data_IF_238263909779
#
_entry.id   IF_238263909779
#
_cell.length_a   1.000
_cell.length_b   1.000
_cell.length_c   1.000
_cell.angle_alpha   90.00
_cell.angle_beta   90.00
_cell.angle_gamma   90.00
#
_symmetry.space_group_name_H-M   'P 1'
#
loop_
_entity.id
_entity.type
_entity.pdbx_description
1 polymer ?
#
# COMPACT_ATOMS: atom_id res chain seq x y z
N UNK A 1 -5.99 -29.55 -40.32
CA UNK A 1 -5.22 -28.54 -39.33
C UNK A 1 -4.56 -29.46 -38.38
N UNK A 2 -3.16 -29.43 -38.63
CA UNK A 2 -2.36 -30.86 -37.95
C UNK A 2 -2.24 -30.30 -36.55
N UNK A 3 -1.73 -31.58 -35.75
CA UNK A 3 -1.85 -31.35 -34.66
C UNK A 3 -0.74 -30.85 -33.44
N UNK A 4 -0.01 -30.20 -34.80
CA UNK A 4 1.28 -29.53 -34.19
C UNK A 4 0.39 -27.99 -34.08
N UNK A 5 -0.59 -27.49 -34.40
CA UNK A 5 -1.57 -26.09 -33.96
C UNK A 5 -1.93 -26.38 -32.22
N UNK A 6 -2.87 -27.54 -32.10
CA UNK A 6 -3.26 -28.25 -30.97
C UNK A 6 -2.17 -28.34 -29.81
N UNK A 7 -0.90 -28.17 -30.28
CA UNK A 7 0.08 -28.29 -28.97
C UNK A 7 0.73 -27.04 -28.74
N UNK A 8 0.61 -26.41 -29.86
CA UNK A 8 1.13 -25.08 -30.13
C UNK A 8 0.18 -23.74 -28.99
N UNK A 9 -1.34 -24.20 -29.49
CA UNK A 9 -2.83 -23.53 -28.86
C UNK A 9 -2.66 -24.10 -27.26
N UNK A 10 -2.24 -24.94 -26.85
CA UNK A 10 -2.23 -26.08 -25.45
C UNK A 10 -0.95 -25.49 -24.95
N UNK A 11 -0.02 -25.13 -25.51
CA UNK A 11 1.49 -23.95 -24.90
C UNK A 11 1.25 -22.74 -24.71
N UNK A 12 0.65 -21.93 -25.32
CA UNK A 12 -0.01 -20.84 -25.27
C UNK A 12 -0.97 -20.31 -24.21
N UNK A 13 -1.87 -21.52 -24.29
CA UNK A 13 -3.00 -21.74 -22.58
C UNK A 13 -1.91 -22.04 -21.59
N UNK A 14 -1.00 -22.30 -21.67
CA UNK A 14 0.24 -22.49 -19.83
C UNK A 14 1.00 -21.71 -19.86
N UNK A 15 0.32 -20.40 -20.53
CA UNK A 15 1.18 -19.10 -20.02
C UNK A 15 -0.07 -18.13 -19.10
N UNK A 16 -0.84 -18.94 -19.11
CA UNK A 16 -1.95 -18.26 -18.13
C UNK A 16 -0.87 -17.75 -16.70
N UNK A 17 -0.61 -16.24 -16.78
CA UNK A 17 0.20 -15.93 -16.09
C UNK A 17 0.33 -16.13 -14.17
N UNK A 18 1.85 -16.60 -13.97
CA UNK A 18 2.05 -16.20 -12.15
C UNK A 18 1.72 -15.16 -12.33
N UNK A 19 0.26 -14.72 -11.57
CA UNK A 19 -0.25 -13.12 -10.72
C UNK A 19 1.10 -13.49 -9.82
N UNK A 20 2.30 -12.95 -10.09
CA UNK A 20 3.22 -12.33 -8.81
C UNK A 20 2.12 -10.85 -8.61
N UNK A 21 1.77 -11.33 -7.65
CA UNK A 21 1.64 -10.12 -6.77
C UNK A 21 2.62 -9.49 -6.19
N UNK A 22 1.72 -7.88 -6.15
CA UNK A 22 3.25 -7.35 -6.03
C UNK A 22 3.85 -7.45 -4.88
N UNK A 23 5.10 -7.16 -3.96
CA UNK A 23 5.75 -7.44 -3.30
C UNK A 23 5.73 -6.00 -2.34
N UNK A 24 5.67 -6.38 -1.14
CA UNK A 24 6.64 -4.77 -0.10
C UNK A 24 7.74 -5.27 0.93
N UNK A 25 8.31 -4.83 0.69
CA UNK A 25 9.97 -4.84 1.28
C UNK A 25 9.92 -4.00 2.21
N UNK A 26 9.92 -4.59 3.43
CA UNK A 26 10.62 -3.55 4.58
C UNK A 26 11.93 -4.05 5.22
N UNK A 27 12.20 -2.42 5.27
CA UNK A 27 13.79 -2.55 5.59
C UNK A 27 14.32 -1.98 6.78
N UNK A 28 14.87 -2.35 7.90
CA UNK A 28 14.92 -2.12 9.08
C UNK A 28 16.19 -1.67 9.70
N UNK A 29 17.09 -1.71 9.04
CA UNK A 29 18.52 -1.34 8.93
C UNK A 29 19.23 -2.58 9.39
N UNK A 30 18.95 -3.39 9.96
CA UNK A 30 19.87 -4.80 10.15
C UNK A 30 19.46 -6.08 9.21
N UNK A 31 17.92 -5.74 9.31
CA UNK A 31 17.13 -6.98 8.38
C UNK A 31 16.07 -6.13 7.53
N UNK A 32 16.26 -7.48 6.18
CA UNK A 32 15.18 -6.96 5.63
C UNK A 32 13.65 -8.45 5.69
N UNK A 33 12.89 -7.79 5.76
CA UNK A 33 11.39 -8.75 5.54
C UNK A 33 10.73 -8.74 4.28
N UNK A 34 10.28 -9.85 3.42
CA UNK A 34 9.59 -9.44 2.37
C UNK A 34 8.19 -9.93 2.77
N UNK A 35 7.40 -8.85 2.62
CA UNK A 35 5.73 -9.29 2.80
C UNK A 35 4.76 -9.58 1.14
N UNK A 36 4.62 -10.41 1.20
CA UNK A 36 3.74 -11.19 0.29
C UNK A 36 2.24 -11.09 0.65
N UNK A 37 1.83 -10.18 -0.05
CA UNK A 37 0.13 -9.95 0.35
C UNK A 37 -0.45 -11.87 0.28
N UNK A 38 -1.16 -11.92 1.08
CA UNK A 38 -1.69 -13.60 1.36
C UNK A 38 -3.02 -13.42 0.80
N UNK A 39 -3.13 -13.81 -0.15
CA UNK A 39 -4.74 -14.21 -0.51
C UNK A 39 -4.77 -15.81 0.01
N UNK A 40 -5.63 -15.82 1.44
CA UNK A 40 -6.00 -17.19 1.55
C UNK A 40 -7.12 -17.45 0.91
N UNK A 41 -7.32 -18.88 0.59
CA UNK A 41 -8.75 -19.29 -0.37
C UNK A 41 -9.58 -18.81 0.81
N UNK A 42 -10.71 -17.49 0.85
CA UNK A 42 -11.74 -17.26 2.13
C UNK A 42 -11.71 -16.11 2.49
N UNK A 43 -9.96 -15.69 2.17
CA UNK A 43 -9.84 -14.13 3.53
C UNK A 43 -9.93 -12.80 2.27
N UNK A 44 -10.83 -12.25 1.82
CA UNK A 44 -10.44 -11.18 1.05
C UNK A 44 -10.26 -10.25 2.23
N UNK A 45 -8.93 -9.96 2.05
CA UNK A 45 -8.65 -8.31 3.16
C UNK A 45 -8.63 -7.44 1.89
N UNK A 46 -9.62 -7.44 1.93
CA UNK A 46 -10.43 -6.10 1.09
C UNK A 46 -9.91 -5.13 1.52
N UNK A 47 -9.58 -4.49 0.59
CA UNK A 47 -9.45 -2.74 0.79
C UNK A 47 -10.60 -2.18 1.72
N UNK A 48 -10.14 -1.38 2.94
CA UNK A 48 -10.82 -0.50 3.54
C UNK A 48 -11.78 0.27 2.77
N UNK A 49 -13.03 -0.15 2.84
CA UNK A 49 -13.79 0.44 1.96
C UNK A 49 -14.64 1.47 2.96
N UNK A 50 -15.00 2.91 2.24
CA UNK A 50 -15.04 4.12 2.92
C UNK A 50 -16.77 4.30 2.51
N UNK A 51 -18.13 4.16 3.45
CA UNK A 51 -19.20 4.45 3.31
C UNK A 51 -19.20 6.06 3.30
N UNK A 52 -20.19 6.83 2.03
CA UNK A 52 -20.17 7.92 1.69
C UNK A 52 -20.39 8.86 3.11
N UNK A 53 -21.11 8.21 4.02
CA UNK A 53 -21.41 9.30 4.93
C UNK A 53 -20.31 8.81 6.31
N UNK A 54 -19.49 7.97 6.38
CA UNK A 54 -18.30 7.94 7.11
C UNK A 54 -17.14 9.06 6.63
N UNK A 55 -17.27 9.08 5.22
CA UNK A 55 -16.09 9.61 4.74
C UNK A 55 -16.77 11.49 4.83
N UNK A 56 -18.09 11.87 4.58
CA UNK A 56 -18.08 13.20 4.73
C UNK A 56 -17.78 13.68 6.57
N UNK A 57 -18.55 12.80 7.06
CA UNK A 57 -17.82 13.03 8.63
C UNK A 57 -16.82 13.16 8.75
N UNK A 58 -15.24 12.03 8.39
CA UNK A 58 -14.53 12.13 8.69
C UNK A 58 -13.62 13.56 7.72
N UNK A 59 -13.68 13.62 6.86
CA UNK A 59 -13.89 14.93 6.19
C UNK A 59 -13.96 16.43 6.77
N UNK A 60 -15.42 16.45 7.55
CA UNK A 60 -15.66 17.77 8.09
C UNK A 60 -14.51 18.09 9.42
N UNK A 61 -14.08 16.50 9.98
CA UNK A 61 -13.15 17.30 11.00
C UNK A 61 -11.99 17.36 10.60
N UNK A 62 -11.54 16.70 9.90
CA UNK A 62 -10.35 16.92 9.30
C UNK A 62 -9.83 18.29 8.95
N UNK A 63 -10.72 18.84 7.72
CA UNK A 63 -10.50 19.99 6.83
C UNK A 63 -10.28 21.07 8.00
N UNK A 64 -10.90 21.03 9.18
CA UNK A 64 -10.63 22.06 10.54
C UNK A 64 -8.84 22.01 10.35
N UNK A 65 -8.65 21.58 10.62
CA UNK A 65 -7.01 21.28 10.72
C UNK A 65 -6.25 22.12 9.38
N UNK A 66 -6.44 21.82 8.49
CA UNK A 66 -6.27 22.47 7.14
C UNK A 66 -5.86 24.21 6.89
N UNK A 67 -4.71 24.59 6.76
CA UNK A 67 -4.94 25.97 6.60
C UNK A 67 -4.82 26.50 5.52
N UNK A 68 -5.87 27.18 5.38
CA UNK A 68 -6.22 28.23 4.34
C UNK A 68 -5.13 28.87 3.77
N UNK A 69 -4.80 28.68 2.46
CA UNK A 69 -3.35 29.38 1.81
C UNK A 69 -4.34 29.75 0.30
N UNK A 70 -3.17 31.26 0.20
CA UNK A 70 -3.91 32.26 -0.66
C UNK A 70 -2.97 31.65 -1.97
N UNK A 71 -2.23 30.61 -1.99
CA UNK A 71 -1.48 29.87 -3.32
C UNK A 71 -1.31 28.65 -2.56
N UNK A 72 -2.35 27.74 -2.67
CA UNK A 72 -2.31 26.50 -2.64
C UNK A 72 -0.91 25.31 -3.02
N UNK A 73 -0.75 25.75 -4.05
CA UNK A 73 0.40 25.40 -4.92
C UNK A 73 1.37 25.27 -4.43
N UNK A 74 2.17 26.75 -4.06
CA UNK A 74 2.84 27.20 -3.26
C UNK A 74 2.93 26.41 -2.27
N UNK A 75 2.64 25.94 -1.46
CA UNK A 75 2.66 25.64 -0.12
C UNK A 75 2.28 23.98 -0.46
N UNK A 76 1.83 23.55 -1.13
CA UNK A 76 1.89 21.87 -1.40
C UNK A 76 3.16 21.75 -2.01
N UNK A 77 3.61 22.31 -2.63
CA UNK A 77 5.45 21.99 -3.32
C UNK A 77 6.79 22.12 -2.00
N UNK A 78 6.12 23.37 -1.42
CA UNK A 78 7.08 23.73 0.17
C UNK A 78 7.31 22.79 0.45
N UNK A 79 5.33 21.52 1.13
CA UNK A 79 5.49 20.92 1.51
C UNK A 79 6.34 19.48 1.59
N UNK A 80 5.63 19.12 0.55
CA UNK A 80 6.75 17.78 -0.39
C UNK A 80 8.23 18.05 -0.71
N UNK A 81 8.52 19.17 -0.74
CA UNK A 81 9.92 19.50 -1.23
C UNK A 81 10.24 19.55 -3.35
N UNK A 82 8.38 19.44 -3.59
CA UNK A 82 8.80 19.68 -5.03
C UNK A 82 9.15 21.07 -5.73
N UNK A 83 10.47 21.21 -6.68
CA UNK A 83 10.55 22.35 -7.14
C UNK A 83 9.90 22.77 -8.06
N UNK A 84 9.60 24.27 -7.96
CA UNK A 84 8.79 24.50 -9.02
C UNK A 84 9.14 24.24 -10.61
N UNK A 85 8.27 23.53 -11.36
CA UNK A 85 8.23 23.41 -12.75
C UNK A 85 8.14 24.07 -13.38
N UNK A 86 7.96 25.42 -13.02
CA UNK A 86 7.57 26.25 -14.12
C UNK A 86 8.75 27.28 -13.89
N UNK A 87 9.55 27.27 -15.30
CA UNK A 87 10.42 27.92 -15.66
C UNK A 87 9.96 29.51 -15.87
N UNK A 88 10.14 30.04 -15.33
CA UNK A 88 10.16 31.40 -14.64
C UNK A 88 10.85 32.87 -13.97
N UNK A 89 11.54 33.66 -14.48
CA UNK A 89 12.05 34.56 -13.80
C UNK A 89 12.95 34.64 -12.49
N UNK A 90 14.11 34.93 -12.96
CA UNK A 90 14.98 35.34 -11.42
C UNK A 90 14.88 37.20 -11.36
N UNK A 91 15.13 37.23 -9.99
CA UNK A 91 14.80 38.96 -9.58
C UNK A 91 15.61 39.46 -9.21
N UNK A 92 16.59 40.45 -9.80
CA UNK A 92 17.57 40.70 -8.92
C UNK A 92 17.69 41.82 -8.29
N UNK A 93 17.48 41.77 -7.11
CA UNK A 93 17.43 42.94 -5.84
C UNK A 93 17.82 44.67 -6.24
N UNK A 94 19.09 44.42 -6.66
CA UNK A 94 19.67 45.77 -6.86
C UNK A 94 19.21 46.67 -8.12
N UNK A 95 18.66 45.77 -9.04
CA UNK A 95 17.92 46.64 -10.36
C UNK A 95 16.33 46.66 -10.53
N UNK A 96 15.90 45.89 -9.69
CA UNK A 96 14.39 45.94 -9.64
C UNK A 96 14.20 45.37 -10.74
N UNK A 97 14.52 44.56 -11.41
CA UNK A 97 14.24 44.01 -13.04
C UNK A 97 14.12 41.71 -12.76
N UNK A 98 13.19 41.85 -13.75
CA UNK A 98 12.99 40.26 -13.94
C UNK A 98 14.00 39.58 -15.10
N UNK A 99 14.83 38.73 -14.89
CA UNK A 99 15.52 38.02 -15.62
C UNK A 99 15.16 36.83 -15.92
N UNK A 100 14.72 36.67 -17.24
CA UNK A 100 14.71 35.54 -18.14
C UNK A 100 15.88 34.40 -18.19
N UNK A 101 16.26 33.34 -17.17
CA UNK A 101 17.14 32.57 -17.48
C UNK A 101 17.32 31.55 -18.86
N UNK A 102 18.19 32.20 -19.68
CA UNK A 102 18.28 32.29 -20.75
C UNK A 102 18.01 30.37 -21.30
N UNK A 103 17.24 30.07 -22.45
CA UNK A 103 17.66 29.01 -23.54
C UNK A 103 17.30 29.79 -24.56
N UNK A 104 17.96 29.58 -25.71
CA UNK A 104 18.01 30.68 -26.61
C UNK A 104 17.14 30.15 -28.12
N UNK A 105 16.89 30.96 -28.74
CA UNK A 105 15.66 30.98 -29.62
C UNK A 105 14.46 31.24 -29.66
N UNK A 106 13.75 32.04 -30.31
CA UNK A 106 12.32 31.81 -30.57
C UNK A 106 11.79 31.95 -31.85
N UNK A 107 11.28 30.61 -32.11
CA UNK A 107 10.34 30.45 -33.77
C UNK A 107 10.24 29.37 -33.40
N UNK A 108 8.84 28.94 -33.32
CA UNK A 108 7.76 27.95 -33.65
C UNK A 108 6.94 27.12 -32.06
N UNK A 109 7.98 26.31 -31.39
CA UNK A 109 7.68 25.17 -30.29
C UNK A 109 6.71 26.65 -28.89
N UNK A 110 7.44 27.45 -28.52
CA UNK A 110 6.88 28.26 -27.59
C UNK A 110 5.51 28.42 -28.03
N UNK A 111 5.43 29.71 -29.36
CA UNK A 111 4.00 30.08 -29.46
C UNK A 111 3.10 28.99 -29.40
N UNK A 112 3.21 28.28 -29.90
CA UNK A 112 1.87 26.75 -29.62
C UNK A 112 1.96 26.37 -28.65
N UNK A 113 3.06 26.34 -27.50
CA UNK A 113 2.78 26.06 -26.36
C UNK A 113 1.73 27.22 -25.42
N UNK A 114 2.21 28.41 -25.77
CA UNK A 114 1.77 29.65 -24.66
C UNK A 114 0.42 29.88 -25.57
N UNK A 115 0.09 29.83 -26.48
CA UNK A 115 -1.63 29.51 -27.35
C UNK A 115 -2.54 28.21 -26.62
N UNK A 116 -1.58 26.97 -26.39
CA UNK A 116 -2.11 25.94 -25.85
C UNK A 116 -2.67 26.12 -24.17
N UNK A 117 -2.04 27.05 -24.22
CA UNK A 117 -1.71 27.11 -22.01
C UNK A 117 -3.00 28.39 -22.35
N UNK A 118 -3.09 29.19 -23.25
CA UNK A 118 -4.44 30.48 -23.46
C UNK A 118 -5.85 29.21 -23.36
N UNK A 119 -5.54 28.62 -24.59
CA UNK A 119 -6.57 27.93 -24.57
C UNK A 119 -7.37 26.76 -23.59
N UNK A 120 -6.54 26.30 -23.01
CA UNK A 120 -7.02 25.87 -21.88
C UNK A 120 -7.23 26.42 -20.22
N UNK A 121 -6.28 27.28 -20.44
CA UNK A 121 -6.60 28.72 -19.26
C UNK A 121 -8.49 29.12 -19.36
N UNK A 122 -8.46 29.63 -20.54
CA UNK A 122 -9.88 29.89 -20.67
C UNK A 122 -11.08 28.49 -20.37
N UNK A 123 -10.56 27.25 -20.79
CA UNK A 123 -11.45 26.01 -20.73
C UNK A 123 -11.62 25.21 -19.35
N UNK A 124 -10.33 25.96 -18.66
CA UNK A 124 -10.89 25.54 -16.77
C UNK A 124 -11.85 26.85 -16.65
N UNK A 125 -11.47 27.75 -16.61
CA UNK A 125 -12.03 29.05 -16.17
C UNK A 125 -13.90 28.62 -16.66
N UNK A 126 -14.21 28.04 -17.94
CA UNK A 126 -15.50 27.30 -18.37
C UNK A 126 -16.02 26.27 -17.50
N UNK A 127 -14.96 25.47 -17.56
CA UNK A 127 -14.98 24.05 -16.50
C UNK A 127 -15.41 24.48 -14.80
N UNK A 128 -14.95 25.52 -14.17
CA UNK A 128 -15.07 26.39 -13.01
C UNK A 128 -16.48 26.77 -13.40
N UNK A 129 -16.87 27.62 -14.12
CA UNK A 129 -18.49 28.04 -14.43
C UNK A 129 -19.24 26.87 -14.48
N UNK A 130 -19.19 25.84 -14.89
CA UNK A 130 -20.08 24.31 -15.32
C UNK A 130 -20.17 24.05 -13.21
N UNK A 131 -19.14 23.75 -13.07
CA UNK A 131 -19.43 23.88 -11.44
C UNK A 131 -20.02 24.80 -10.42
N UNK A 132 -20.73 25.76 -11.07
CA UNK A 132 -21.48 27.15 -9.79
C UNK A 132 -20.27 27.45 -9.19
N UNK A 133 -18.72 27.54 -9.95
CA UNK A 133 -17.48 28.21 -9.53
C UNK A 133 -16.71 28.72 -10.04
N UNK A 134 -17.61 30.26 -10.62
CA UNK A 134 -16.31 30.75 -11.68
C UNK A 134 -15.41 31.78 -11.45
N UNK A 135 -14.34 31.27 -12.44
CA UNK A 135 -12.96 32.11 -12.11
C UNK A 135 -12.10 31.04 -11.65
N UNK A 136 -11.36 31.21 -11.02
CA UNK A 136 -10.35 30.58 -10.67
C UNK A 136 -10.47 29.08 -9.52
N UNK A 137 -11.32 28.39 -9.47
CA UNK A 137 -11.83 27.30 -8.67
C UNK A 137 -11.64 26.78 -7.57
N UNK A 138 -10.03 26.52 -8.24
CA UNK A 138 -8.90 25.85 -7.86
C UNK A 138 -7.68 26.26 -7.35
N UNK A 139 -7.70 27.57 -7.28
CA UNK A 139 -6.32 28.84 -7.23
C UNK A 139 -5.32 28.05 -8.41
N UNK A 140 -5.20 27.92 -9.36
CA UNK A 140 -4.27 27.22 -10.15
C UNK A 140 -3.55 28.67 -10.65
N UNK A 141 -4.38 29.64 -11.04
CA UNK A 141 -3.89 30.97 -11.83
C UNK A 141 -3.08 31.94 -10.53
N UNK A 142 -2.97 31.47 -9.55
CA UNK A 142 -2.29 32.80 -8.40
C UNK A 142 -0.60 32.98 -8.83
N UNK A 143 -0.09 32.20 -9.27
CA UNK A 143 1.16 32.21 -10.02
C UNK A 143 1.58 33.13 -10.77
N UNK A 144 0.23 33.46 -12.29
CA UNK A 144 0.62 33.67 -13.17
C UNK A 144 -0.97 33.65 -13.85
N UNK A 145 -0.90 34.42 -15.07
CA UNK A 145 -2.22 34.29 -15.80
C UNK A 145 -2.59 32.89 -16.81
N UNK A 146 -1.89 32.25 -16.56
CA UNK A 146 -1.90 30.77 -17.59
C UNK A 146 -1.69 30.04 -17.14
N UNK A 147 -1.88 28.54 -17.15
CA UNK A 147 -1.82 27.54 -16.54
C UNK A 147 -0.60 26.71 -16.78
N UNK A 148 -0.17 26.76 -15.71
CA UNK A 148 1.51 25.88 -15.70
C UNK A 148 1.17 24.43 -15.43
N UNK A 149 2.29 23.87 -15.89
CA UNK A 149 2.02 22.75 -16.23
C UNK A 149 1.37 21.75 -14.97
N UNK A 150 1.78 21.85 -13.77
CA UNK A 150 1.28 21.46 -12.46
C UNK A 150 -0.16 21.69 -12.24
N UNK A 151 -0.60 22.93 -12.63
CA UNK A 151 -1.73 23.13 -12.56
C UNK A 151 -2.90 22.68 -14.09
N UNK A 152 -1.89 21.75 -14.97
CA UNK A 152 -2.74 20.97 -15.98
C UNK A 152 -3.08 19.69 -15.31
N UNK A 153 -2.14 19.39 -14.17
CA UNK A 153 -2.39 17.78 -13.85
C UNK A 153 -3.28 18.04 -12.17
N UNK A 154 -3.38 19.11 -11.63
CA UNK A 154 -4.58 19.23 -10.47
C UNK A 154 -5.99 19.43 -11.27
N UNK A 155 -5.60 19.94 -12.19
CA UNK A 155 -7.38 19.77 -13.36
C UNK A 155 -7.74 18.57 -13.17
N UNK A 156 -6.53 17.96 -14.19
CA UNK A 156 -6.90 16.43 -14.94
C UNK A 156 -7.27 15.49 -13.39
N UNK A 157 -6.45 16.10 -12.35
CA UNK A 157 -7.05 15.19 -11.16
C UNK A 157 -7.92 15.54 -10.47
N UNK A 158 -8.81 17.00 -10.98
CA UNK A 158 -9.85 17.26 -10.26
C UNK A 158 -11.32 16.37 -10.69
N UNK A 159 -10.77 16.25 -12.37
CA UNK A 159 -11.85 15.50 -13.27
C UNK A 159 -11.68 13.87 -12.67
N UNK A 160 -10.64 13.46 -12.91
CA UNK A 160 -10.45 12.14 -12.70
C UNK A 160 -11.42 11.62 -11.20
N UNK A 161 -11.33 12.20 -9.79
CA UNK A 161 -12.27 12.04 -8.41
C UNK A 161 -13.47 12.98 -8.69
N UNK A 162 -14.19 13.72 -9.55
CA UNK A 162 -15.07 14.30 -9.76
C UNK A 162 -15.79 14.14 -8.79
N UNK A 163 -16.94 12.86 -8.37
CA UNK A 163 -17.55 12.62 -7.95
C UNK A 163 -17.29 12.54 -6.34
N UNK A 164 -16.07 12.28 -5.80
CA UNK A 164 -15.21 12.62 -4.37
C UNK A 164 -15.39 13.84 -3.89
N UNK A 165 -14.96 14.72 -5.48
CA UNK A 165 -15.01 16.37 -5.19
C UNK A 165 -15.79 16.93 -4.34
N UNK A 166 -17.01 16.30 -5.10
CA UNK A 166 -18.17 16.90 -5.51
C UNK A 166 -19.21 17.02 -3.17
N UNK A 167 -18.63 15.01 -3.04
CA UNK A 167 -18.70 14.63 -1.94
C UNK A 167 -18.22 15.83 -0.81
N UNK A 168 -16.64 15.60 -0.94
CA UNK A 168 -15.84 16.73 -0.82
C UNK A 168 -16.57 17.93 -0.32
N UNK A 169 -16.88 18.56 -1.42
CA UNK A 169 -17.52 19.90 -1.21
C UNK A 169 -18.80 20.19 -0.26
N UNK A 170 -19.59 19.28 -0.66
CA UNK A 170 -20.80 19.31 0.26
C UNK A 170 -20.26 18.80 1.95
N UNK A 171 -19.62 18.24 2.71
CA UNK A 171 -18.86 18.08 3.41
C UNK A 171 -18.31 19.13 4.40
N UNK A 172 -17.92 20.03 3.31
CA UNK A 172 -17.13 21.49 3.45
C UNK A 172 -18.05 22.60 3.54
N UNK A 173 -19.42 22.53 3.20
CA UNK A 173 -20.42 23.41 3.15
C UNK A 173 -20.32 24.74 4.65
N UNK A 174 -20.40 24.12 5.63
CA UNK A 174 -20.26 24.87 7.04
C UNK A 174 -18.76 25.91 7.22
N UNK A 175 -17.83 25.80 6.06
CA UNK A 175 -16.63 26.56 6.45
C UNK A 175 -16.98 28.06 5.80
N UNK A 176 -16.02 28.66 6.37
CA UNK A 176 -15.71 30.01 5.86
C UNK A 176 -15.14 30.24 4.41
N UNK A 177 -14.19 29.48 3.88
CA UNK A 177 -13.95 29.49 2.47
C UNK A 177 -13.83 28.01 2.14
N UNK A 178 -14.64 27.15 1.72
CA UNK A 178 -14.50 25.82 1.34
C UNK A 178 -13.39 25.37 0.66
N UNK A 179 -13.82 26.47 -0.70
CA UNK A 179 -13.13 26.31 -1.91
C UNK A 179 -11.49 26.08 -1.56
N UNK A 180 -10.70 27.39 -0.87
CA UNK A 180 -9.63 27.26 -0.32
C UNK A 180 -9.29 26.22 0.13
N UNK A 181 -9.94 25.34 0.93
CA UNK A 181 -9.28 23.77 1.72
C UNK A 181 -9.55 23.31 0.81
N UNK A 182 -10.74 23.39 -0.28
CA UNK A 182 -10.47 21.75 -2.00
C UNK A 182 -8.92 21.92 -2.55
N UNK A 183 -8.87 23.38 -2.87
CA UNK A 183 -7.59 24.12 -3.43
C UNK A 183 -6.37 23.13 -3.31
N UNK A 184 -6.41 23.52 -1.62
CA UNK A 184 -5.28 23.23 -0.96
C UNK A 184 -5.29 21.46 -0.80
N UNK A 185 -6.09 20.71 -0.88
CA UNK A 185 -5.94 19.70 -1.06
C UNK A 185 -5.63 18.58 -2.55
N UNK A 186 -6.33 19.54 -3.10
CA UNK A 186 -6.12 19.13 -4.63
C UNK A 186 -4.66 19.13 -5.34
N UNK A 187 -4.10 20.47 -4.44
CA UNK A 187 -2.80 21.14 -4.83
C UNK A 187 -2.02 19.87 -4.31
N UNK A 188 -1.93 19.92 -2.94
CA UNK A 188 -1.08 18.86 -1.86
C UNK A 188 -1.20 17.31 -2.37
N UNK A 189 -2.18 16.70 -2.87
CA UNK A 189 -2.70 15.61 -3.83
C UNK A 189 -1.74 15.30 -4.92
N UNK A 190 -1.48 16.46 -5.58
CA UNK A 190 -1.35 16.77 -6.86
C UNK A 190 0.68 16.73 -6.36
N UNK A 191 1.00 17.19 -5.51
CA UNK A 191 2.27 17.53 -5.55
C UNK A 191 2.61 16.26 -4.74
N UNK A 192 1.71 15.49 -4.25
CA UNK A 192 2.32 13.93 -3.32
C UNK A 192 2.09 12.87 -4.87
N UNK A 193 1.81 12.98 -5.29
CA UNK A 193 1.40 12.08 -6.54
C UNK A 193 2.84 12.34 -7.52
N UNK A 194 3.26 13.73 -7.59
CA UNK A 194 4.28 14.02 -8.54
C UNK A 194 5.30 13.67 -7.77
N UNK A 195 5.61 13.20 -6.91
CA UNK A 195 6.55 12.68 -5.96
C UNK A 195 7.42 11.24 -7.01
N UNK A 196 6.52 10.15 -7.65
CA UNK A 196 6.20 9.31 -8.17
C UNK A 196 6.70 9.50 -9.33
N UNK A 197 6.45 10.14 -9.72
CA UNK A 197 7.20 10.95 -11.80
C UNK A 197 8.07 11.15 -11.73
N UNK A 198 9.17 11.40 -10.53
CA UNK A 198 11.07 11.48 -10.16
C UNK A 198 11.57 10.06 -11.09
N UNK A 199 12.21 10.24 -11.53
CA UNK A 199 13.28 9.01 -12.38
C UNK A 199 13.63 7.95 -11.04
N UNK A 200 14.00 8.05 -9.81
CA UNK A 200 14.49 7.39 -8.81
C UNK A 200 13.43 8.15 -7.34
N UNK A 201 12.34 7.51 -7.44
CA UNK A 201 10.82 8.07 -6.87
C UNK A 201 10.73 7.52 -5.20
N UNK A 202 11.62 8.27 -4.39
CA UNK A 202 12.20 8.34 -3.36
C UNK A 202 11.25 8.88 -2.44
N UNK A 203 10.23 8.49 -1.99
CA UNK A 203 9.27 9.57 -0.88
C UNK A 203 10.32 9.49 0.42
N UNK A 204 10.00 10.27 1.10
CA UNK A 204 10.86 10.36 2.43
C UNK A 204 9.47 11.57 3.21
N UNK A 205 9.65 11.38 5.10
CA UNK A 205 8.98 12.00 5.84
C UNK A 205 7.21 11.86 5.76
N UNK A 206 6.41 12.79 5.88
CA UNK A 206 5.09 12.40 5.40
C UNK A 206 4.85 11.95 3.86
N UNK A 207 5.67 12.09 3.03
CA UNK A 207 5.22 11.28 1.77
C UNK A 207 5.00 9.76 1.89
N UNK A 208 6.13 9.74 2.53
CA UNK A 208 6.54 8.25 2.78
C UNK A 208 5.66 7.50 4.14
N UNK A 209 5.09 8.45 4.96
CA UNK A 209 3.61 8.09 5.59
C UNK A 209 2.42 7.50 4.88
N UNK A 210 2.27 8.84 4.13
CA UNK A 210 1.26 8.89 3.38
C UNK A 210 1.19 7.68 2.48
N UNK A 211 2.20 6.91 1.67
CA UNK A 211 2.79 6.04 0.82
C UNK A 211 2.13 4.62 1.54
N UNK A 212 2.49 4.68 2.67
CA UNK A 212 2.73 3.34 3.91
C UNK A 212 0.73 3.20 4.51
N UNK A 213 0.41 4.22 4.23
CA UNK A 213 -0.56 4.61 4.88
C UNK A 213 -2.08 4.05 3.32
N UNK A 214 -1.39 5.03 2.81
CA UNK A 214 -2.50 4.13 1.17
C UNK A 214 -2.02 2.61 1.12
N UNK A 215 -1.12 2.05 1.00
CA UNK A 215 -0.61 0.28 1.23
C UNK A 215 -1.23 -0.21 2.11
N UNK A 216 -1.86 0.32 3.44
CA UNK A 216 -2.33 -0.47 4.80
C UNK A 216 -3.83 -0.09 4.28
N UNK A 217 -4.30 0.70 3.49
CA UNK A 217 -5.59 0.66 3.27
C UNK A 217 -6.32 0.30 2.26
N UNK A 218 -4.92 0.16 1.23
CA UNK A 218 -6.12 -0.10 -0.40
C UNK A 218 -5.17 -1.10 -0.60
N UNK A 219 -4.54 -1.79 -0.60
CA UNK A 219 -3.22 -2.75 -0.72
C UNK A 219 -2.50 -2.45 -1.33
N UNK A 220 -1.04 -3.09 -1.96
CA UNK A 220 -0.41 -3.41 -2.46
C UNK A 220 -0.54 -2.96 -3.95
N UNK A 221 -1.64 -3.66 -4.72
CA UNK A 221 -1.61 -3.53 -5.95
C UNK A 221 -2.63 -2.75 -6.66
N UNK A 222 -3.41 -2.00 -5.83
CA UNK A 222 -4.34 -1.04 -5.73
C UNK A 222 -3.00 0.16 -6.01
N UNK A 223 -2.50 0.46 -4.82
CA UNK A 223 -1.36 1.55 -4.80
C UNK A 223 -0.90 1.56 -6.18
N UNK A 224 -0.18 0.32 -6.48
CA UNK A 224 1.06 0.05 -7.92
C UNK A 224 0.06 0.72 -8.66
N UNK A 225 -1.53 0.08 -9.17
CA UNK A 225 -2.16 0.79 -10.30
C UNK A 225 -2.92 2.10 -10.32
N UNK A 226 -2.87 2.61 -9.30
CA UNK A 226 -2.96 3.79 -9.29
C UNK A 226 -1.50 4.98 -9.96
N UNK A 227 -0.46 4.49 -9.44
CA UNK A 227 0.66 4.94 -9.58
C UNK A 227 1.27 4.91 -11.06
N UNK A 228 0.53 3.85 -11.67
CA UNK A 228 0.97 3.80 -13.05
C UNK A 228 0.33 3.84 -14.08
N UNK A 229 -1.19 3.90 -13.25
CA UNK A 229 -2.08 5.25 -14.03
C UNK A 229 -2.05 6.72 -14.03
N UNK A 230 -1.09 6.79 -12.71
CA UNK A 230 -0.77 8.55 -12.61
C UNK A 230 0.47 9.04 -13.68
N UNK A 231 1.19 7.75 -13.91
CA UNK A 231 2.69 8.01 -15.00
C UNK A 231 1.60 8.54 -16.08
N UNK A 232 0.58 7.41 -16.37
CA UNK A 232 0.03 7.84 -17.85
C UNK A 232 -0.39 8.95 -17.99
N UNK A 233 -1.24 8.98 -16.94
CA UNK A 233 -2.42 10.58 -16.65
C UNK A 233 -0.76 11.76 -16.98
N UNK A 234 0.24 12.31 -16.52
CA UNK A 234 1.40 12.63 -16.39
C UNK A 234 1.58 12.83 -17.92
N UNK A 235 1.82 11.76 -18.53
CA UNK A 235 2.48 11.71 -19.95
C UNK A 235 1.40 12.20 -20.99
N UNK A 236 -0.06 12.21 -20.79
CA UNK A 236 -1.07 12.31 -21.53
C UNK A 236 -1.35 13.95 -21.41
N UNK A 237 -1.35 14.40 -20.23
CA UNK A 237 -1.25 15.70 -20.19
C UNK A 237 0.15 16.74 -20.40
N UNK A 238 0.96 15.94 -20.29
CA UNK A 238 1.98 17.22 -20.97
C UNK A 238 2.07 17.35 -22.21
N UNK A 239 1.37 16.29 -23.10
CA UNK A 239 1.04 16.47 -24.64
C UNK A 239 -0.33 17.13 -24.80
N UNK A 240 -1.24 17.28 -23.75
CA UNK A 240 -2.64 17.81 -23.97
C UNK A 240 -2.32 19.63 -24.51
N UNK A 241 -3.24 19.44 -25.40
CA UNK A 241 -3.22 21.07 -25.73
C UNK A 241 -5.17 21.59 -25.57
N UNK A 242 -6.08 20.85 -25.55
CA UNK A 242 -6.92 20.83 -25.75
C UNK A 242 -7.69 20.62 -24.29
N UNK A 243 -8.91 20.60 -23.86
CA UNK A 243 -9.71 20.39 -22.80
C UNK A 243 -10.01 19.10 -23.38
N UNK A 244 -10.32 18.47 -24.38
CA UNK A 244 -10.69 17.30 -24.59
C UNK A 244 -9.78 15.91 -24.29
N UNK A 245 -8.55 16.59 -24.38
CA UNK A 245 -7.64 15.62 -24.17
C UNK A 245 -7.16 15.41 -23.02
N UNK A 246 -7.28 16.83 -22.36
CA UNK A 246 -7.06 16.81 -20.94
C UNK A 246 -8.34 15.96 -20.13
N UNK A 247 -9.09 16.51 -20.55
CA UNK A 247 -10.57 16.06 -19.89
C UNK A 247 -10.51 14.18 -19.81
N UNK A 248 -10.56 13.60 -21.52
CA UNK A 248 -10.05 12.55 -21.41
C UNK A 248 -8.84 11.28 -20.81
N UNK A 249 -7.71 12.18 -20.25
CA UNK A 249 -6.52 11.55 -19.50
C UNK A 249 -7.05 11.62 -18.07
N UNK A 250 -8.41 12.53 -17.47
CA UNK A 250 -8.45 12.82 -16.28
C UNK A 250 -9.54 11.57 -15.97
N UNK A 251 -10.58 11.03 -16.93
CA UNK A 251 -11.60 10.13 -17.01
C UNK A 251 -10.73 9.22 -16.73
N UNK A 252 -9.70 8.74 -17.65
CA UNK A 252 -9.21 7.26 -17.71
C UNK A 252 -8.76 7.01 -16.39
N UNK A 253 -7.82 7.95 -16.01
CA UNK A 253 -7.35 8.15 -14.66
C UNK A 253 -8.66 7.70 -13.38
N UNK A 254 -9.43 8.27 -13.47
CA UNK A 254 -10.85 8.20 -12.48
C UNK A 254 -10.88 6.75 -12.51
N UNK A 255 -11.36 6.13 -13.88
CA UNK A 255 -11.46 4.67 -14.11
C UNK A 255 -10.62 3.99 -13.29
N UNK A 256 -9.40 3.76 -13.30
CA UNK A 256 -7.72 3.25 -12.57
C UNK A 256 -8.13 3.44 -11.27
N UNK A 257 -8.52 4.52 -10.60
CA UNK A 257 -8.85 4.63 -9.34
C UNK A 257 -10.15 4.23 -8.57
N UNK A 258 -11.02 4.93 -9.05
CA UNK A 258 -12.45 4.36 -8.66
C UNK A 258 -12.50 4.99 -7.39
N UNK A 259 -13.44 5.04 -7.02
CA UNK A 259 -14.73 6.10 -5.92
C UNK A 259 -14.28 5.41 -4.14
N UNK A 260 -13.90 4.94 -4.25
CA UNK A 260 -13.45 4.07 -2.87
C UNK A 260 -11.79 4.60 -2.77
N UNK A 261 -10.68 3.95 -3.36
CA UNK A 261 -9.65 4.41 -3.51
C UNK A 261 -9.42 6.40 -3.72
N UNK A 262 -10.09 7.16 -4.37
CA UNK A 262 -10.06 8.46 -4.43
C UNK A 262 -10.33 8.63 -2.66
N UNK A 263 -11.40 8.09 -2.16
CA UNK A 263 -12.15 8.64 -1.13
C UNK A 263 -10.90 8.52 -0.17
N UNK A 264 -10.58 7.30 -0.08
CA UNK A 264 -9.22 7.21 1.15
C UNK A 264 -7.83 7.75 0.86
N UNK A 265 -7.98 8.32 -0.53
CA UNK A 265 -6.80 9.03 -0.96
C UNK A 265 -7.09 10.73 -0.52
N UNK A 266 -8.45 11.03 -0.71
CA UNK A 266 -8.42 12.37 -0.20
C UNK A 266 -8.92 13.00 1.15
N UNK A 267 -8.97 11.67 2.16
CA UNK A 267 -9.11 11.55 3.44
C UNK A 267 -7.44 11.26 3.61
N UNK A 268 -6.64 10.61 3.52
CA UNK A 268 -6.03 10.55 3.75
C UNK A 268 -4.53 11.56 3.64
N UNK A 269 -4.76 12.33 2.39
CA UNK A 269 -4.37 13.43 1.49
C UNK A 269 -4.57 14.68 2.75
N UNK A 270 -5.42 14.96 3.18
CA UNK A 270 -6.42 16.08 4.16
C UNK A 270 -5.58 15.50 5.30
N UNK A 271 -5.96 14.44 6.12
CA UNK A 271 -4.35 14.65 7.13
C UNK A 271 -3.30 15.10 6.81
N UNK A 272 -2.80 14.61 5.62
CA UNK A 272 -0.84 14.74 5.96
C UNK A 272 -1.23 16.19 5.65
N UNK A 273 -1.79 16.95 5.16
CA UNK A 273 -1.97 18.90 5.10
C UNK A 273 -2.04 19.16 6.40
N UNK A 274 -3.04 18.45 7.42
CA UNK A 274 -3.71 19.73 8.43
C UNK A 274 -2.45 19.09 9.78
N UNK A 275 -2.15 17.88 9.43
CA UNK A 275 -0.99 17.44 10.61
C UNK A 275 0.54 16.26 10.38
N UNK A 276 0.96 17.36 9.56
CA UNK A 276 2.54 16.25 9.24
C UNK A 276 3.13 16.07 10.37
N UNK A 277 2.81 16.29 11.38
CA UNK A 277 4.24 15.98 12.13
C UNK A 277 3.17 14.10 13.32
N UNK A 278 1.84 14.55 13.47
CA UNK A 278 0.92 13.62 14.12
C UNK A 278 0.20 12.67 12.77
N UNK A 279 0.42 12.60 11.70
CA UNK A 279 -0.19 11.75 10.38
C UNK A 279 -0.24 10.13 11.21
N UNK A 280 0.56 9.54 11.17
CA UNK A 280 0.21 8.28 11.91
C UNK A 280 -0.64 8.19 13.56
N UNK A 281 -0.24 9.43 13.75
CA UNK A 281 -1.09 8.93 15.26
C UNK A 281 -2.94 9.08 15.12
N UNK A 282 -3.05 10.31 13.88
CA UNK A 282 -4.64 10.39 13.12
C UNK A 282 -5.08 9.21 12.44
N UNK A 283 -4.09 8.84 12.05
CA UNK A 283 -4.60 7.76 11.05
C UNK A 283 -5.09 6.65 11.84
N UNK A 284 -4.93 6.09 12.80
CA UNK A 284 -5.74 5.08 13.73
C UNK A 284 -7.08 5.32 14.43
N UNK A 285 -7.41 6.79 14.03
CA UNK A 285 -8.46 7.07 14.40
C UNK A 285 -9.74 7.31 13.59
N UNK A 286 -9.19 7.27 12.01
CA UNK A 286 -10.29 7.25 10.97
C UNK A 286 -10.58 6.77 10.29
N UNK A 287 -11.79 6.45 9.63
CA UNK A 287 -12.65 5.26 9.20
C UNK A 287 -11.94 4.45 8.68
N UNK A 288 -12.20 3.06 8.13
CA UNK A 288 -11.39 1.99 7.69
C UNK A 288 -10.16 1.86 8.32
N UNK A 289 -9.82 2.39 9.70
CA UNK A 289 -7.99 1.95 10.42
C UNK A 289 -8.38 0.53 10.53
N UNK A 290 -9.24 0.48 11.29
CA UNK A 290 -9.18 -1.43 12.35
C UNK A 290 -8.94 -2.60 10.78
N UNK A 291 -9.63 -1.83 9.66
CA UNK A 291 -9.45 -3.11 8.58
C UNK A 291 -7.94 -2.53 7.94
N UNK A 292 -7.17 -1.63 7.94
CA UNK A 292 -5.82 -1.32 7.29
C UNK A 292 -5.20 -1.99 8.89
N UNK A 293 -5.26 -1.90 10.02
CA UNK A 293 -4.34 -2.25 10.70
C UNK A 293 -4.19 -3.99 10.35
N UNK A 294 -5.73 -4.76 10.73
CA UNK A 294 -6.12 -5.92 10.00
C UNK A 294 -5.41 -6.22 8.63
N UNK A 295 -5.15 -5.92 7.97
CA UNK A 295 -4.15 -6.24 6.57
C UNK A 295 -2.76 -6.15 7.29
N UNK A 296 -2.44 -5.06 7.35
CA UNK A 296 -0.84 -5.10 7.65
C UNK A 296 -0.92 -5.90 9.34
N UNK A 297 -1.29 -6.08 9.90
CA UNK A 297 -0.94 -6.77 11.13
C UNK A 297 -0.80 -8.10 10.92
N UNK A 298 -1.75 -8.68 9.94
CA UNK A 298 -2.21 -10.34 9.51
C UNK A 298 -0.93 -10.53 8.28
N UNK A 299 -0.38 -9.97 7.95
CA UNK A 299 0.29 -10.37 6.62
C UNK A 299 1.83 -9.86 6.78
N UNK A 300 2.18 -8.85 7.28
CA UNK A 300 3.65 -8.59 8.02
C UNK A 300 4.16 -9.16 9.20
N UNK A 301 3.20 -9.00 10.21
CA UNK A 301 3.92 -9.20 11.68
C UNK A 301 4.40 -8.20 12.13
N UNK A 302 3.72 -6.82 11.62
CA UNK A 302 4.13 -5.58 12.35
C UNK A 302 3.15 -4.83 12.65
N UNK A 303 3.21 -4.05 13.51
CA UNK A 303 1.88 -3.46 14.34
C UNK A 303 1.27 -2.24 13.19
N UNK A 304 -0.05 -1.53 12.81
CA UNK A 304 -0.08 -0.70 11.84
C UNK A 304 0.16 0.80 12.33
N UNK A 305 0.95 0.40 14.17
CA UNK A 305 0.71 1.63 14.80
C UNK A 305 2.47 2.24 14.50
N UNK A 306 3.49 1.10 13.74
CA UNK A 306 4.84 0.94 13.12
C UNK A 306 4.83 1.83 12.17
N UNK A 307 3.39 2.48 11.21
CA UNK A 307 3.54 3.26 10.25
C UNK A 307 4.14 4.40 10.37
N UNK A 308 4.75 5.56 11.91
CA UNK A 308 4.89 6.45 12.29
C UNK A 308 6.34 6.24 12.37
N UNK A 309 6.56 5.27 12.61
CA UNK A 309 8.45 5.11 12.21
C UNK A 309 8.85 4.64 10.46
N UNK A 310 7.97 4.57 9.55
CA UNK A 310 8.45 4.79 8.13
C UNK A 310 9.44 6.24 7.84
N UNK A 311 10.58 5.87 7.88
CA UNK A 311 11.68 6.93 7.41
C UNK A 311 11.48 7.33 5.67
N UNK A 312 11.58 6.12 4.80
CA UNK A 312 11.46 6.58 3.13
C UNK A 312 10.70 5.03 2.84
N UNK A 313 10.25 5.45 1.65
CA UNK A 313 9.51 4.82 0.83
C UNK A 313 10.36 4.60 -0.95
N UNK A 314 10.51 3.80 -1.01
CA UNK A 314 11.08 3.40 -2.56
C UNK A 314 10.68 2.75 -3.67
N UNK A 315 9.94 3.36 -4.50
CA UNK A 315 9.63 2.19 -5.74
C UNK A 315 10.80 1.09 -6.53
N UNK A 316 10.07 0.14 -7.06
CA UNK A 316 11.09 -0.99 -7.56
C UNK A 316 10.11 -1.69 -8.50
N UNK A 317 10.83 -2.46 -9.65
CA UNK A 317 10.25 -3.12 -9.92
C UNK A 317 9.42 -3.88 -9.89
N UNK A 318 9.50 -4.85 -8.67
CA UNK A 318 9.07 -5.38 -7.99
C UNK A 318 7.84 -5.52 -7.14
N UNK A 319 7.66 -4.33 -6.40
CA UNK A 319 6.68 -3.23 -5.62
C UNK A 319 7.47 -2.07 -4.40
N UNK A 320 7.12 -2.30 -3.36
CA UNK A 320 7.64 -1.08 -2.92
C UNK A 320 8.63 -1.46 -1.65
N UNK A 321 10.05 -0.80 -1.73
CA UNK A 321 10.34 -0.85 -0.26
C UNK A 321 10.23 0.31 0.54
N UNK A 322 9.91 -0.13 1.87
CA UNK A 322 9.59 1.04 2.89
C UNK A 322 11.33 0.31 4.19
N UNK A 323 11.43 2.00 4.28
CA UNK A 323 12.60 1.68 5.65
C UNK A 323 11.85 2.34 6.57
N UNK A 324 12.63 1.84 7.11
CA UNK A 324 11.78 2.31 8.87
C UNK A 324 12.66 2.54 9.77
N UNK A 325 12.48 3.30 10.88
CA UNK A 325 13.21 4.16 11.86
C UNK A 325 13.50 2.89 12.86
N UNK A 326 15.58 2.64 13.00
CA UNK A 326 16.28 1.56 13.16
C UNK A 326 15.27 1.21 14.96
N UNK A 327 14.36 2.05 15.56
CA UNK A 327 13.61 1.82 16.31
C UNK A 327 12.56 1.60 16.15
N UNK A 328 11.74 1.48 15.30
CA UNK A 328 10.59 0.72 14.60
C UNK A 328 10.21 -0.89 15.08
N UNK A 329 11.92 -1.21 14.69
CA UNK A 329 11.94 -3.28 15.20
C UNK A 329 11.89 -3.43 16.49
N UNK A 330 11.87 -2.79 17.34
CA UNK A 330 11.21 -2.97 18.59
C UNK A 330 9.59 -2.85 19.34
N UNK A 331 8.82 -2.00 18.28
CA UNK A 331 8.01 -2.35 18.50
C UNK A 331 7.30 -3.46 17.50
N UNK A 332 7.92 -3.87 17.02
CA UNK A 332 7.62 -5.46 16.09
C UNK A 332 7.83 -6.55 17.02
N UNK A 333 8.85 -6.25 18.00
CA UNK A 333 8.91 -7.55 19.40
C UNK A 333 7.78 -7.32 20.15
N UNK A 334 6.29 -7.11 19.52
CA UNK A 334 5.36 -7.63 20.25
C UNK A 334 4.48 -8.71 20.14
N UNK A 335 5.02 -9.01 18.60
CA UNK A 335 3.90 -10.23 18.31
C UNK A 335 5.43 -10.99 17.43
N UNK A 336 5.79 -12.07 18.34
CA UNK A 336 7.07 -12.73 18.20
C UNK A 336 6.82 -13.47 17.31
N UNK A 337 8.31 -13.15 15.96
CA UNK A 337 7.93 -14.12 15.12
C UNK A 337 7.20 -15.46 14.61
N UNK A 338 6.60 -15.24 13.97
CA UNK A 338 5.63 -16.86 13.73
C UNK A 338 6.54 -17.18 12.47
N UNK A 339 6.54 -18.59 12.82
CA UNK A 339 7.04 -19.60 12.07
C UNK A 339 6.37 -21.17 11.89
N UNK A 340 6.47 -21.06 10.56
CA UNK A 340 5.54 -22.72 10.06
C UNK A 340 6.30 -23.54 10.74
N UNK A 341 5.51 -24.03 12.11
CA UNK A 341 6.67 -25.13 12.69
C UNK A 341 5.98 -26.86 12.31
N UNK A 342 6.53 -27.65 11.85
CA UNK A 342 6.15 -28.60 11.46
C UNK A 342 6.64 -29.55 12.86
N UNK A 343 4.55 -30.12 13.69
CA UNK A 343 4.98 -30.61 14.63
C UNK A 343 5.57 -31.70 15.17
N UNK A 344 5.08 -32.65 13.76
CA UNK A 344 5.78 -34.12 13.67
C UNK A 344 7.42 -33.47 12.76
N UNK A 345 8.95 -33.73 12.81
CA UNK A 345 9.40 -33.30 12.58
C UNK A 345 9.73 -33.72 10.78
N UNK A 346 10.15 -33.39 9.87
CA UNK A 346 10.50 -33.80 8.65
C UNK A 346 12.03 -33.42 8.29
N UNK A 347 12.83 -32.93 9.12
CA UNK A 347 14.38 -32.69 8.60
C UNK A 347 15.26 -33.42 9.98
N UNK A 348 14.81 -34.66 9.95
CA UNK A 348 15.56 -35.22 10.92
C UNK A 348 15.62 -36.93 10.49
N UNK A 349 16.42 -37.21 9.49
CA UNK A 349 16.32 -38.70 8.95
C UNK A 349 17.40 -39.47 9.25
N UNK A 350 18.94 -38.33 9.64
CA UNK A 350 20.46 -38.89 9.44
C UNK A 350 20.13 -38.62 11.27
N UNK A 351 20.52 -37.55 11.51
CA UNK A 351 21.41 -37.33 13.08
C UNK A 351 20.04 -38.40 14.41
N UNK A 352 21.60 -38.81 14.84
CA UNK A 352 20.66 -39.07 16.11
C UNK A 352 21.07 -37.93 17.35
N UNK A 353 21.90 -36.89 17.15
CA UNK A 353 21.93 -35.96 18.22
C UNK A 353 21.11 -35.43 19.23
N UNK A 354 19.68 -35.34 18.36
CA UNK A 354 18.76 -35.10 19.97
C UNK A 354 17.42 -36.28 19.78
N UNK A 355 18.15 -37.41 19.91
CA UNK A 355 17.39 -38.65 20.18
C UNK A 355 17.06 -39.11 19.11
N UNK A 356 17.31 -38.60 17.70
CA UNK A 356 17.22 -39.18 16.79
C UNK A 356 17.22 -40.45 15.85
N UNK A 357 17.23 -41.05 15.04
CA UNK A 357 16.42 -40.06 13.92
C UNK A 357 14.79 -40.40 13.72
N UNK A 358 13.98 -38.94 13.92
CA UNK A 358 12.90 -38.87 14.53
C UNK A 358 11.96 -38.94 13.10
N UNK A 359 12.19 -38.11 12.21
CA UNK A 359 11.50 -38.17 10.84
C UNK A 359 11.00 -39.96 10.36
N UNK A 360 12.04 -41.01 10.23
CA UNK A 360 11.55 -42.25 9.68
C UNK A 360 10.62 -42.86 11.37
N UNK A 361 10.65 -42.55 12.34
CA UNK A 361 9.15 -42.83 13.43
C UNK A 361 8.55 -42.24 13.01
N UNK A 362 8.01 -40.86 12.98
CA UNK A 362 7.79 -39.71 12.59
C UNK A 362 6.49 -40.76 10.97
N UNK A 363 7.34 -40.76 10.13
CA UNK A 363 6.86 -41.47 8.99
C UNK A 363 5.71 -42.83 9.13
N UNK A 364 6.48 -43.19 9.55
CA UNK A 364 5.63 -44.41 10.05
C UNK A 364 4.05 -44.62 10.83
N UNK A 365 4.02 -43.79 11.61
CA UNK A 365 2.55 -43.12 11.90
C UNK A 365 2.01 -42.52 10.85
N UNK A 366 2.35 -41.77 9.90
CA UNK A 366 1.41 -41.10 9.37
C UNK A 366 1.16 -42.03 8.71
N UNK A 367 2.09 -42.89 7.71
CA UNK A 367 1.74 -44.32 7.42
C UNK A 367 0.46 -44.49 7.19
N UNK A 368 0.32 -45.02 8.49
CA UNK A 368 -0.90 -45.56 8.96
C UNK A 368 -1.76 -45.23 8.57
N UNK A 369 -2.02 -44.23 8.49
CA UNK A 369 -3.33 -42.89 8.48
C UNK A 369 -3.12 -42.49 7.18
N UNK A 370 -2.42 -43.06 6.34
CA UNK A 370 -2.84 -42.65 4.58
C UNK A 370 -2.03 -41.19 4.41
N UNK A 371 -1.25 -40.29 5.51
CA UNK A 371 -0.96 -39.56 5.05
C UNK A 371 0.14 -38.98 5.34
N UNK A 372 0.95 -37.97 4.92
CA UNK A 372 2.52 -37.22 4.56
C UNK A 372 2.81 -36.94 5.87
N UNK A 373 4.08 -36.29 6.11
CA UNK A 373 5.04 -35.56 7.21
C UNK A 373 4.38 -33.82 6.68
N UNK A 374 4.47 -33.84 5.17
CA UNK A 374 4.20 -32.31 5.04
C UNK A 374 2.52 -31.88 5.15
N UNK A 375 1.85 -32.58 5.24
CA UNK A 375 0.45 -32.52 5.12
C UNK A 375 0.00 -31.47 5.65
N UNK A 376 -0.74 -30.40 5.79
CA UNK A 376 -1.01 -29.24 6.24
C UNK A 376 -1.73 -29.55 7.86
N UNK A 377 -2.13 -30.67 7.93
CA UNK A 377 -2.54 -30.98 9.61
C UNK A 377 -1.48 -31.27 10.63
N UNK A 378 -0.01 -31.22 9.70
CA UNK A 378 1.34 -31.28 10.32
C UNK A 378 2.12 -30.20 10.72
N UNK A 379 1.40 -28.74 10.35
CA UNK A 379 1.83 -27.71 10.15
C UNK A 379 0.99 -26.94 11.23
N UNK A 380 1.86 -25.68 12.08
CA UNK A 380 1.22 -24.90 12.73
C UNK A 380 2.25 -24.15 13.18
N UNK A 381 1.52 -22.11 12.98
CA UNK A 381 2.04 -21.14 13.22
C UNK A 381 2.65 -21.25 14.85
N UNK A 382 4.09 -20.79 15.01
CA UNK A 382 4.04 -20.44 16.25
C UNK A 382 4.84 -19.20 16.32
N UNK A 383 4.12 -18.34 17.03
CA UNK A 383 4.79 -17.10 17.49
C UNK A 383 6.09 -17.37 18.45
N UNK A 384 7.11 -16.33 18.07
CA UNK A 384 8.42 -16.96 19.08
C UNK A 384 9.47 -17.98 19.23
N UNK A 385 8.79 -18.77 17.72
CA UNK A 385 9.52 -20.21 17.54
C UNK A 385 11.20 -20.42 17.54
N UNK A 386 11.63 -21.15 18.49
CA UNK A 386 13.06 -21.17 18.57
C UNK A 386 13.41 -23.13 18.28
N UNK A 387 14.14 -23.33 17.37
CA UNK A 387 14.87 -24.47 17.18
C UNK A 387 16.16 -24.47 16.57
N UNK A 388 16.85 -25.51 16.85
CA UNK A 388 16.12 -26.97 16.73
C UNK A 388 15.78 -27.75 18.52
N UNK A 389 14.86 -28.68 18.06
CA UNK A 389 13.62 -28.83 19.40
C UNK A 389 14.31 -30.27 20.06
N UNK A 390 14.79 -29.99 21.28
CA UNK A 390 15.14 -31.20 21.87
C UNK A 390 14.66 -32.60 21.78
N UNK A 391 15.30 -33.64 22.27
CA UNK A 391 14.69 -35.03 22.44
C UNK A 391 13.43 -35.01 22.97
N UNK A 392 13.22 -34.29 24.39
CA UNK A 392 12.25 -34.14 24.90
C UNK A 392 10.66 -33.70 23.90
N UNK A 393 11.31 -32.70 23.27
CA UNK A 393 10.11 -32.59 22.63
C UNK A 393 9.59 -33.53 21.40
N UNK A 394 10.32 -34.41 21.08
CA UNK A 394 10.24 -35.30 19.98
C UNK A 394 9.24 -36.62 20.72
N UNK A 395 10.22 -36.89 21.77
CA UNK A 395 9.27 -38.35 22.56
C UNK A 395 7.78 -37.71 23.08
N UNK A 396 7.62 -36.58 23.44
CA UNK A 396 6.32 -36.22 23.89
C UNK A 396 5.21 -36.44 22.48
N UNK A 397 5.76 -35.34 21.63
CA UNK A 397 4.84 -35.55 19.97
C UNK A 397 4.57 -37.03 19.48
N UNK A 398 5.69 -37.67 19.55
CA UNK A 398 5.68 -39.38 19.30
C UNK A 398 4.82 -40.23 20.32
N UNK A 399 4.82 -39.72 21.45
CA UNK A 399 4.02 -40.51 22.40
C UNK A 399 2.91 -40.29 22.52
N UNK A 400 2.42 -38.87 22.09
CA UNK A 400 0.81 -38.56 21.72
C UNK A 400 0.06 -38.85 20.44
N UNK A 401 1.18 -38.99 19.43
CA UNK A 401 0.71 -39.69 17.98
C UNK A 401 0.22 -40.71 18.10
N UNK A 402 1.15 -41.64 18.53
CA UNK A 402 1.33 -42.92 19.31
C UNK A 402 -0.08 -43.46 19.48
N UNK A 403 0.13 -43.10 20.69
CA UNK A 403 -1.42 -43.14 21.59
C UNK A 403 -2.55 -42.80 20.89
N UNK A 404 -2.75 -41.95 20.26
CA UNK A 404 -3.84 -41.62 19.37
C UNK A 404 -4.44 -42.58 18.60
N UNK A 405 -2.99 -42.80 17.75
CA UNK A 405 -3.11 -43.62 16.39
C UNK A 405 -3.56 -45.20 17.36
N UNK A 406 -3.22 -46.20 18.72
CA UNK A 406 -3.71 -47.31 19.40
C UNK A 406 -3.44 -47.83 18.46
N UNK A 407 -4.33 -49.00 18.68
CA UNK A 407 -4.24 -50.66 17.37
C UNK A 407 -5.40 -50.11 16.22
N UNK A 408 -5.65 -48.93 15.85
CA UNK A 408 -6.59 -48.25 14.88
C UNK A 408 -5.78 -49.48 13.40
N UNK A 409 -6.67 -49.89 12.40
CA UNK A 409 -6.25 -51.03 11.71
C UNK A 409 -7.04 -50.33 10.22
N UNK A 410 -8.14 -49.37 10.00
CA UNK A 410 -8.24 -49.19 8.82
C UNK A 410 -8.34 -47.34 9.09
N UNK A 411 -7.47 -47.42 7.30
CA UNK A 411 -6.80 -45.76 7.02
C UNK A 411 -7.84 -44.80 7.74
N UNK A 412 -8.89 -44.73 7.45
CA UNK A 412 -10.13 -44.02 7.67
C UNK A 412 -10.00 -43.99 9.04
N UNK A 413 -10.08 -44.62 10.12
CA UNK A 413 -10.12 -44.70 11.96
C UNK A 413 -8.81 -43.93 11.93
N UNK A 414 -7.37 -44.42 11.34
CA UNK A 414 -6.55 -44.16 11.69
C UNK A 414 -6.19 -42.46 11.68
N UNK A 415 -6.82 -41.90 10.24
CA UNK A 415 -6.81 -40.95 9.78
C UNK A 415 -6.94 -40.24 10.78
N UNK A 416 -8.38 -39.99 11.20
CA UNK A 416 -9.48 -39.35 11.42
C UNK A 416 -9.07 -39.49 13.46
N UNK A 417 -7.94 -40.35 13.47
CA UNK A 417 -7.76 -40.14 15.04
C UNK A 417 -6.34 -39.06 15.34
N UNK A 418 -5.15 -39.55 14.47
CA UNK A 418 -4.06 -39.13 14.35
C UNK A 418 -4.24 -37.47 13.64
N UNK A 419 -5.59 -36.86 12.84
CA UNK A 419 -5.70 -35.41 12.75
C UNK A 419 -6.53 -34.95 13.89
N UNK A 420 -7.31 -35.34 14.50
CA UNK A 420 -7.74 -35.12 15.89
C UNK A 420 -6.84 -35.01 16.76
N UNK A 421 -5.68 -35.74 16.83
CA UNK A 421 -4.65 -35.25 18.03
C UNK A 421 -3.62 -34.41 17.40
N UNK A 422 -3.00 -34.13 15.96
CA UNK A 422 -2.79 -33.52 15.57
C UNK A 422 -3.13 -31.48 15.79
N UNK A 423 -4.04 -31.30 15.44
CA UNK A 423 -5.52 -30.61 16.36
C UNK A 423 -5.12 -30.12 17.33
N UNK A 424 -5.13 -30.76 18.06
CA UNK A 424 -4.67 -30.39 19.75
C UNK A 424 -3.50 -29.92 20.19
N UNK A 425 -2.41 -30.69 19.45
CA UNK A 425 -0.74 -30.27 19.28
C UNK A 425 -0.35 -29.11 18.73
N UNK A 426 -1.93 -28.84 18.23
CA UNK A 426 -1.24 -27.42 17.57
C UNK A 426 -1.82 -26.07 17.85
N UNK A 427 -3.37 -26.75 18.77
CA UNK A 427 -3.52 -25.42 19.44
C UNK A 427 -2.92 -25.75 21.13
N UNK A 428 -2.65 -26.53 21.59
CA UNK A 428 -1.26 -26.36 22.24
C UNK A 428 -0.13 -25.74 21.92
N UNK A 429 0.21 -25.77 20.97
CA UNK A 429 1.47 -24.93 20.20
C UNK A 429 1.39 -23.26 20.34
N UNK A 430 0.11 -23.19 19.69
CA UNK A 430 -0.24 -21.98 20.12
C UNK A 430 -0.41 -21.17 21.36
N UNK A 431 -1.27 -21.70 22.38
CA UNK A 431 -1.39 -21.53 23.62
C UNK A 431 -0.36 -21.24 25.05
N UNK A 432 -0.08 -19.83 25.21
CA UNK A 432 1.06 -19.89 26.18
C UNK A 432 0.70 -20.45 27.47
N UNK A 433 2.33 -21.30 28.13
CA UNK A 433 1.88 -21.51 29.32
C UNK A 433 2.03 -23.52 28.79
N UNK A 434 1.37 -24.04 28.04
CA UNK A 434 1.63 -25.34 27.64
C UNK A 434 2.52 -25.93 27.76
N UNK A 435 2.83 -27.22 27.25
CA UNK A 435 4.26 -27.68 27.55
C UNK A 435 4.53 -28.00 26.07
N UNK A 436 3.81 -27.65 25.36
CA UNK A 436 4.26 -28.06 23.62
C UNK A 436 4.88 -26.65 23.52
N UNK A 437 3.76 -25.50 23.44
CA UNK A 437 4.45 -23.81 23.81
C UNK A 437 6.13 -23.87 24.01
N UNK A 438 5.96 -24.17 25.54
CA UNK A 438 7.24 -23.96 26.06
C UNK A 438 8.13 -24.55 25.54
N UNK A 439 8.35 -25.82 24.93
CA UNK A 439 9.14 -26.51 24.50
C UNK A 439 9.39 -25.66 22.67
N UNK A 440 8.60 -25.10 22.03
CA UNK A 440 8.84 -24.47 20.95
C UNK A 440 8.98 -22.61 21.07
N UNK A 441 9.20 -22.33 21.95
CA UNK A 441 9.54 -21.10 22.57
C UNK A 441 10.68 -20.84 23.41
N UNK A 442 11.20 -21.74 24.19
CA UNK A 442 12.39 -21.49 24.80
C UNK A 442 13.60 -21.96 24.61
N UNK A 443 14.62 -21.16 24.97
CA UNK A 443 16.04 -21.78 24.67
C UNK A 443 16.01 -23.47 25.00
N UNK A 444 16.92 -24.34 24.14
CA UNK A 444 16.91 -25.62 24.13
C UNK A 444 16.85 -26.31 25.82
#
# INVERSE_FOLDING_TARGET
MTLRWVVSLLLLMAVTGCATGRVVRLETGEDSFLVTPREEPDAEVSAAVLEDDEFEEALTELARDVPPSRNPMQVARERFGVPSRSGVYGYERDSSRLIPQRGGDVDGPRLLEDYADEALTRAYGQWCKRKDRPGDCLRLLDEGPLLASDGKYTWALAIAMDSVWEETSEALEGMTDPQAVVAGIAASATMYLLLWSLPEPVSKGVAATLTALLIAYLGVDTVWSMLDGWLTLVRQVDRATSFEQLHGAGEAYGEVLGENAARVFVMLATVAIGNTAGLAAKSVGLPGSAQAAMAVESQAGFQYAAVGSVSSVALTAEGFTIALAPNAVAMASRGGRSERHHIATNKNDVSAARGGPWTPRFRELFTRAGMKLKDPENVVEVVGHKGPHPQRYHEYVYRRLRSALGECRKVEECRKALTSELRKLASEAQTPGTKIHGFLTRDP
#
